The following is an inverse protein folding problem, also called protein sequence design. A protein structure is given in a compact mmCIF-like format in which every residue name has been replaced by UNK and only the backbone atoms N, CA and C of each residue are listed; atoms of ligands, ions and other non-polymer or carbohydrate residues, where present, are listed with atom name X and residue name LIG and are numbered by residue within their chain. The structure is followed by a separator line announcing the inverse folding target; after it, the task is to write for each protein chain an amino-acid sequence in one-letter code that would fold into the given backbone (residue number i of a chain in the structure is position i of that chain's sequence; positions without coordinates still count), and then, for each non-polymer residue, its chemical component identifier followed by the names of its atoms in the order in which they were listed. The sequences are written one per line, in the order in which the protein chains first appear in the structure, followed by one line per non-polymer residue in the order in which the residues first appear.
data_IF_078968466229
#
_entry.id   IF_078968466229
#
_cell.length_a   1.000
_cell.length_b   1.000
_cell.length_c   1.000
_cell.angle_alpha   90.00
_cell.angle_beta   90.00
_cell.angle_gamma   90.00
#
_symmetry.space_group_name_H-M   'P 1'
#
loop_
_entity.id
_entity.type
_entity.pdbx_description
1 polymer ?
#
# COMPACT_ATOMS: atom_id res chain seq x y z
N UNK A 1 10.54 -9.06 25.62
CA UNK A 1 10.32 -8.24 24.54
C UNK A 1 10.01 -9.56 23.39
N UNK A 2 8.89 -9.85 23.27
CA UNK A 2 8.70 -11.08 22.25
C UNK A 2 7.29 -11.51 22.09
N UNK A 3 6.36 -12.00 21.01
CA UNK A 3 5.43 -12.43 20.74
C UNK A 3 4.77 -11.02 19.76
N UNK A 4 5.41 -9.92 19.16
CA UNK A 4 4.84 -8.88 18.40
C UNK A 4 4.56 -9.83 17.00
N UNK A 5 3.00 -9.85 16.65
CA UNK A 5 3.29 -10.32 14.97
C UNK A 5 3.52 -9.10 13.76
N UNK A 6 4.62 -9.03 13.33
CA UNK A 6 4.93 -7.94 12.81
C UNK A 6 5.40 -8.25 11.41
N UNK A 7 5.06 -7.06 10.41
CA UNK A 7 5.32 -7.37 9.09
C UNK A 7 5.87 -5.84 8.35
N UNK A 8 6.89 -6.03 7.31
CA UNK A 8 6.85 -4.82 6.58
C UNK A 8 5.62 -4.71 5.04
N UNK A 9 4.76 -3.45 5.15
CA UNK A 9 3.88 -3.94 4.09
C UNK A 9 4.07 -2.76 2.97
N UNK A 10 4.62 -3.16 1.59
CA UNK A 10 4.88 -2.49 0.47
C UNK A 10 3.55 -2.24 -0.13
N UNK A 11 3.26 -1.01 -1.01
CA UNK A 11 2.00 -0.76 -1.40
C UNK A 11 2.11 0.40 -2.85
N UNK A 12 1.35 0.85 -3.38
CA UNK A 12 1.03 1.60 -4.53
C UNK A 12 -0.44 2.40 -3.62
N UNK A 13 -0.77 3.67 -3.66
CA UNK A 13 -1.72 4.22 -3.78
C UNK A 13 -2.64 3.95 -4.34
N UNK A 14 -2.18 3.96 -5.90
CA UNK A 14 -2.97 3.99 -6.98
C UNK A 14 -3.78 2.97 -7.27
N UNK A 15 -3.35 1.91 -6.36
CA UNK A 15 -4.06 0.05 -6.50
C UNK A 15 -5.07 -0.04 -5.81
N UNK A 16 -6.36 -0.85 -6.27
CA UNK A 16 -7.16 -1.05 -5.27
C UNK A 16 -7.27 -2.08 -4.42
N UNK A 17 -6.34 -3.02 -4.92
CA UNK A 17 -5.83 -4.27 -3.85
C UNK A 17 -5.07 -3.63 -2.95
N UNK A 18 -4.24 -2.34 -2.79
CA UNK A 18 -3.60 -1.80 -1.90
C UNK A 18 -4.56 -1.40 -0.66
N UNK A 19 -5.73 -0.64 -1.51
CA UNK A 19 -7.06 -0.38 -0.39
C UNK A 19 -7.07 -2.00 0.71
N UNK A 20 -8.31 -3.18 -0.31
CA UNK A 20 -8.45 -4.30 0.19
C UNK A 20 -7.62 -4.66 1.37
N UNK A 21 -6.16 -4.87 0.78
CA UNK A 21 -5.23 -5.09 1.66
C UNK A 21 -5.19 -4.34 3.33
N UNK A 22 -4.79 -3.15 2.91
CA UNK A 22 -5.05 -2.11 4.31
C UNK A 22 -5.56 -2.36 5.24
N UNK A 23 -6.60 -2.37 4.63
CA UNK A 23 -7.79 -2.62 5.86
C UNK A 23 -7.80 -3.94 6.64
N UNK A 24 -7.15 -5.29 6.27
CA UNK A 24 -6.76 -6.53 6.83
C UNK A 24 -5.02 -6.24 7.69
N UNK A 25 -4.50 -6.14 6.64
CA UNK A 25 -2.77 -5.55 7.38
C UNK A 25 -3.17 -4.78 8.70
N UNK A 26 -3.79 -3.46 9.00
CA UNK A 26 -4.12 -2.82 10.11
C UNK A 26 -4.86 -3.49 11.15
N UNK A 27 -5.23 -4.93 11.22
CA UNK A 27 -6.26 -5.71 11.99
C UNK A 27 -5.51 -6.80 12.57
N UNK A 28 -4.44 -7.20 11.67
CA UNK A 28 -3.84 -8.53 11.55
C UNK A 28 -2.64 -8.38 12.08
N UNK A 29 -1.85 -7.38 12.42
CA UNK A 29 -0.40 -7.28 12.69
C UNK A 29 -0.46 -6.43 13.52
N UNK A 30 0.34 -6.66 15.02
CA UNK A 30 0.48 -5.79 15.78
C UNK A 30 1.61 -4.53 15.76
N UNK A 31 2.30 -4.62 14.51
CA UNK A 31 2.79 -3.78 14.11
C UNK A 31 3.93 -3.78 12.67
N UNK A 32 3.39 -2.36 11.79
CA UNK A 32 3.55 -2.36 10.17
C UNK A 32 4.56 -1.80 9.82
N UNK A 33 5.79 -1.97 9.63
CA UNK A 33 6.25 -0.96 8.37
C UNK A 33 5.53 -0.74 6.86
N UNK A 34 5.05 0.65 6.82
CA UNK A 34 4.36 0.71 6.08
C UNK A 34 5.78 1.28 4.73
N UNK A 35 5.65 0.61 3.99
CA UNK A 35 6.90 0.94 2.73
C UNK A 35 6.10 1.61 1.21
N UNK A 36 6.18 2.73 1.10
CA UNK A 36 5.45 2.77 -0.47
C UNK A 36 6.86 1.64 -1.18
N UNK A 37 5.87 1.28 -2.39
CA UNK A 37 6.84 0.90 -3.64
C UNK A 37 5.88 1.64 -4.91
N UNK A 38 6.51 1.82 -5.97
CA UNK A 38 6.79 1.97 -7.44
C UNK A 38 5.65 0.40 -8.08
N UNK A 39 4.17 0.22 -8.57
CA UNK A 39 4.20 -0.24 -9.61
C UNK A 39 4.56 -0.27 -10.99
N UNK A 40 5.12 0.38 -11.05
CA UNK A 40 5.84 0.82 -12.45
C UNK A 40 7.06 0.02 -12.37
N UNK A 41 8.19 -0.10 -12.04
CA UNK A 41 8.95 -0.32 -11.39
C UNK A 41 9.47 -1.97 -11.63
N UNK A 42 8.05 -2.26 -10.93
CA UNK A 42 7.92 -4.28 -10.77
C UNK A 42 7.36 -4.40 -12.27
N UNK A 43 6.49 -3.68 -12.83
CA UNK A 43 5.52 -4.27 -14.41
C UNK A 43 7.11 -3.39 -15.56
N UNK A 44 7.99 -2.58 -15.24
CA UNK A 44 9.18 -2.14 -16.24
C UNK A 44 9.94 -3.60 -16.28
N UNK A 45 10.34 -4.40 -15.18
CA UNK A 45 10.91 -5.68 -14.62
C UNK A 45 10.49 -6.56 -15.64
N UNK A 46 9.20 -6.65 -15.67
CA UNK A 46 8.38 -8.00 -16.24
C UNK A 46 8.00 -8.06 -17.44
N UNK A 47 7.96 -6.82 -18.54
CA UNK A 47 7.77 -6.52 -19.64
C UNK A 47 7.58 -7.80 -20.75
N UNK A 48 6.60 -7.79 -21.56
CA UNK A 48 5.85 -6.61 -22.27
C UNK A 48 4.46 -6.34 -21.91
N UNK A 49 4.34 -5.10 -21.71
CA UNK A 49 2.92 -3.92 -21.74
C UNK A 49 1.70 -4.00 -22.50
N UNK A 50 1.51 -5.72 -22.10
CA UNK A 50 -0.16 -5.68 -22.03
C UNK A 50 -0.66 -5.06 -20.64
N UNK A 51 -1.40 -3.76 -20.82
CA UNK A 51 -1.86 -3.28 -19.59
C UNK A 51 -3.25 -4.73 -19.69
N UNK A 52 -2.76 -5.37 -18.41
CA UNK A 52 -3.88 -6.46 -18.15
C UNK A 52 -4.96 -5.57 -17.90
N UNK A 53 -6.01 -6.25 -18.58
CA UNK A 53 -7.26 -5.25 -19.19
C UNK A 53 -7.79 -4.50 -17.83
N UNK A 54 -7.74 -3.23 -18.10
CA UNK A 54 -8.30 -2.45 -17.00
C UNK A 54 -9.73 -3.27 -16.58
N UNK A 55 -10.59 -3.44 -17.37
CA UNK A 55 -11.25 -4.22 -16.77
C UNK A 55 -11.28 -5.33 -16.26
N UNK A 56 -10.54 -6.57 -16.66
CA UNK A 56 -10.00 -7.71 -15.49
C UNK A 56 -9.54 -7.01 -14.05
N UNK A 57 -8.73 -6.26 -13.97
CA UNK A 57 -8.62 -5.41 -12.69
C UNK A 57 -9.59 -4.40 -11.86
N UNK A 58 -10.43 -4.28 -12.59
CA UNK A 58 -11.78 -4.04 -12.40
C UNK A 58 -12.89 -5.23 -11.38
N UNK A 59 -12.98 -6.19 -12.32
CA UNK A 59 -13.61 -7.15 -12.01
C UNK A 59 -13.14 -8.04 -11.13
N UNK A 60 -12.04 -7.89 -11.06
CA UNK A 60 -10.98 -8.79 -10.15
C UNK A 60 -11.49 -8.03 -8.95
N UNK A 61 -11.23 -6.77 -8.58
CA UNK A 61 -11.18 -5.60 -7.86
C UNK A 61 -12.82 -5.50 -7.39
N UNK A 62 -13.97 -5.73 -7.87
CA UNK A 62 -15.21 -5.58 -7.55
C UNK A 62 -15.65 -6.94 -6.52
N UNK A 63 -15.32 -7.92 -7.08
CA UNK A 63 -15.17 -9.27 -6.79
C UNK A 63 -14.85 -9.45 -5.02
N UNK A 64 -13.28 -8.87 -5.11
CA UNK A 64 -12.96 -9.55 -3.67
C UNK A 64 -13.33 -8.24 -2.85
N UNK A 65 -13.83 -6.84 -3.06
CA UNK A 65 -14.69 -6.08 -2.19
C UNK A 65 -15.56 -6.59 -1.79
N UNK A 66 -16.56 -7.48 -3.10
CA UNK A 66 -17.69 -8.07 -2.33
C UNK A 66 -17.45 -9.13 -1.27
N UNK A 67 -16.25 -9.79 -1.60
CA UNK A 67 -15.93 -10.99 -0.89
C UNK A 67 -15.27 -10.86 0.46
N UNK A 68 -14.83 -9.59 0.62
CA UNK A 68 -14.74 -8.79 1.96
C UNK A 68 -15.23 -7.70 2.97
N UNK A 69 -16.79 -7.42 2.07
CA UNK A 69 -17.93 -6.73 2.25
C UNK A 69 -16.64 -4.96 2.59
N UNK A 70 -16.81 -4.67 1.84
CA UNK A 70 -15.65 -3.33 1.57
C UNK A 70 -16.48 -2.88 0.57
N UNK A 71 -16.71 -1.20 0.60
CA UNK A 71 -17.22 -0.58 -0.43
C UNK A 71 -16.07 -0.44 -1.08
N UNK A 72 -16.35 0.05 -2.59
CA UNK A 72 -15.32 0.30 -3.77
C UNK A 72 -15.53 1.33 -4.43
N UNK A 73 -15.56 2.26 -4.85
CA UNK A 73 -15.38 3.36 -5.92
C UNK A 73 -14.10 3.43 -6.90
N UNK A 74 -14.46 3.74 -7.92
CA UNK A 74 -13.23 4.13 -8.85
C UNK A 74 -13.54 5.51 -8.60
N UNK A 75 -11.68 5.73 -8.49
CA UNK A 75 -11.85 7.30 -8.01
C UNK A 75 -12.20 7.93 -9.52
N UNK A 76 -11.66 9.45 -9.95
CA UNK A 76 -12.32 9.57 -10.70
C UNK A 76 -11.05 9.44 -12.06
N UNK A 77 -10.00 9.88 -11.76
CA UNK A 77 -8.49 9.59 -12.83
C UNK A 77 -8.09 8.10 -12.80
N UNK A 78 -8.81 6.94 -12.32
CA UNK A 78 -8.03 5.80 -11.97
C UNK A 78 -8.40 5.24 -13.53
N UNK A 79 -7.13 4.32 -14.20
CA UNK A 79 -6.33 3.92 -13.33
C UNK A 79 -4.75 5.01 -13.60
N UNK A 80 -4.92 6.55 -13.27
CA UNK A 80 -3.24 7.66 -13.30
C UNK A 80 -3.20 7.17 -12.23
N UNK A 81 -1.38 7.15 -12.12
CA UNK A 81 -0.63 7.58 -10.77
C UNK A 81 -0.71 8.38 -10.17
N UNK A 82 -0.59 8.47 -8.66
CA UNK A 82 -0.46 8.99 -7.80
C UNK A 82 0.73 10.26 -7.45
N UNK A 83 1.62 10.28 -8.12
CA UNK A 83 3.04 10.57 -7.30
C UNK A 83 3.11 11.30 -6.34
N UNK A 84 2.31 12.55 -5.92
CA UNK A 84 1.90 13.53 -4.91
C UNK A 84 1.66 12.47 -3.46
N UNK A 85 0.57 11.58 -3.75
CA UNK A 85 0.01 11.14 -2.69
C UNK A 85 1.07 9.72 -2.10
N UNK A 86 2.05 9.21 -3.55
CA UNK A 86 2.92 8.27 -2.76
C UNK A 86 4.21 9.18 -1.80
N UNK A 87 4.43 10.26 -2.53
CA UNK A 87 5.40 11.14 -2.04
C UNK A 87 5.38 11.74 -0.60
N UNK A 88 3.86 11.54 -0.41
CA UNK A 88 3.00 12.06 1.18
C UNK A 88 3.33 10.74 1.91
N UNK A 89 3.17 9.69 1.46
CA UNK A 89 3.17 8.11 1.87
C UNK A 89 4.16 8.22 2.47
N UNK A 90 5.62 8.08 1.88
CA UNK A 90 6.67 8.39 2.39
C UNK A 90 7.23 9.40 2.83
N UNK A 91 6.71 10.40 3.23
CA UNK A 91 6.52 11.20 4.46
C UNK A 91 5.94 10.74 5.64
N UNK A 92 4.75 10.51 5.41
CA UNK A 92 4.41 9.47 6.94
C UNK A 92 4.34 8.73 7.31
N UNK A 93 4.74 7.36 6.64
CA UNK A 93 5.59 6.43 7.27
C UNK A 93 7.01 7.27 7.83
N UNK A 94 8.01 7.71 7.49
CA UNK A 94 8.99 8.70 8.23
C UNK A 94 8.34 9.35 9.64
N UNK A 95 7.24 9.91 9.08
CA UNK A 95 6.80 9.66 10.80
C UNK A 95 5.89 9.29 11.77
N UNK A 96 5.97 8.10 11.49
CA UNK A 96 5.65 6.91 12.32
C UNK A 96 3.88 7.30 12.08
N UNK A 97 3.42 7.60 10.80
CA UNK A 97 1.90 7.94 10.10
C UNK A 97 1.63 7.18 8.96
N UNK A 98 2.37 5.98 8.48
CA UNK A 98 2.38 4.99 7.34
C UNK A 98 0.87 4.67 7.31
N UNK A 99 0.37 3.96 8.51
CA UNK A 99 -1.04 3.12 8.33
C UNK A 99 -1.82 3.94 8.51
N UNK A 100 -1.88 5.20 9.33
CA UNK A 100 -3.01 6.19 9.30
C UNK A 100 -3.38 7.01 8.19
N UNK A 101 -1.85 7.52 7.33
CA UNK A 101 -1.90 7.68 6.24
C UNK A 101 -2.50 6.91 4.98
N UNK A 102 -2.00 5.83 4.70
CA UNK A 102 -2.48 4.66 3.49
C UNK A 102 -4.06 4.34 3.89
N UNK A 103 -4.37 4.10 5.14
CA UNK A 103 -5.55 4.05 5.44
C UNK A 103 -7.17 4.97 5.00
N UNK A 104 -6.42 6.26 5.34
CA UNK A 104 -7.11 7.39 5.13
C UNK A 104 -6.98 7.61 3.55
N UNK A 105 -5.94 7.41 2.87
CA UNK A 105 -5.77 7.89 1.59
C UNK A 105 -6.51 7.04 0.79
N UNK A 106 -6.92 5.60 0.63
CA UNK A 106 -7.01 4.35 0.43
C UNK A 106 -8.54 4.53 0.25
N UNK A 107 -9.30 4.53 1.51
CA UNK A 107 -10.53 5.35 1.97
C UNK A 107 -11.27 6.52 0.76
N UNK A 108 -10.47 7.10 1.05
CA UNK A 108 -10.62 8.18 0.25
C UNK A 108 -10.93 8.14 -1.27
N UNK A 109 -9.87 7.34 -1.79
CA UNK A 109 -9.66 7.07 -2.82
C UNK A 109 -10.86 5.73 -3.25
N UNK A 110 -10.67 5.16 -2.62
CA UNK A 110 -11.46 3.41 -3.22
C UNK A 110 -12.91 3.15 -2.50
N UNK A 111 -13.17 3.92 -1.70
CA UNK A 111 -14.49 4.12 -0.88
C UNK A 111 -15.42 5.28 -0.92
N UNK A 112 -14.21 6.00 -1.64
CA UNK A 112 -14.97 7.47 -2.12
C UNK A 112 -15.08 7.89 -3.25
N UNK A 113 -14.18 7.73 -3.40
CA UNK A 113 -13.81 7.57 -5.22
C UNK A 113 -12.90 8.93 -5.78
N UNK A 114 -12.55 9.62 -4.67
CA UNK A 114 -11.96 10.69 -4.70
C UNK A 114 -10.62 10.50 -5.36
N UNK A 115 -9.90 11.71 -6.40
CA UNK A 115 -8.98 11.56 -6.43
C UNK A 115 -7.80 12.02 -5.58
N UNK A 116 -6.50 11.21 -5.66
CA UNK A 116 -5.56 11.97 -4.68
C UNK A 116 -4.54 12.73 -5.09
N UNK A 117 -4.53 13.10 -6.13
CA UNK A 117 -3.94 14.13 -7.26
C UNK A 117 -4.48 15.45 -6.97
N UNK A 118 -5.57 15.29 -6.70
CA UNK A 118 -6.57 16.70 -5.91
C UNK A 118 -5.93 16.85 -4.45
N UNK A 119 -5.15 18.13 -4.85
CA UNK A 119 -4.30 18.35 -3.26
C UNK A 119 -5.88 19.03 -1.98
N UNK A 120 -6.53 19.16 -1.96
CA UNK A 120 -7.60 19.38 -1.48
C UNK A 120 -7.76 17.53 -0.18
N UNK A 121 -7.97 17.00 -1.25
CA UNK A 121 -8.43 15.59 -0.54
C UNK A 121 -7.23 14.67 -0.49
N UNK A 122 -5.68 14.90 -0.73
CA UNK A 122 -4.74 14.55 -0.41
C UNK A 122 -4.57 15.58 0.71
N UNK A 123 -4.64 16.76 1.06
CA UNK A 123 -4.78 17.42 2.79
C UNK A 123 -5.71 16.85 3.81
N UNK A 124 -6.59 16.59 3.10
CA UNK A 124 -7.29 15.81 4.26
C UNK A 124 -7.39 14.41 4.35
N UNK A 125 -6.78 13.43 3.41
CA UNK A 125 -6.29 12.18 4.08
C UNK A 125 -4.84 12.68 4.91
N UNK A 126 -3.86 13.76 4.69
CA UNK A 126 -3.01 14.11 5.62
C UNK A 126 -3.18 14.21 7.31
N UNK A 127 -4.28 15.11 7.12
CA UNK A 127 -5.07 15.93 8.13
C UNK A 127 -5.77 14.29 9.01
N UNK A 128 -6.49 13.64 8.60
CA UNK A 128 -7.00 12.44 9.32
C UNK A 128 -5.89 11.42 9.57
N UNK A 129 -4.75 11.52 9.36
CA UNK A 129 -3.20 10.62 9.96
C UNK A 129 -2.52 11.86 10.64
N UNK A 130 -2.92 12.78 11.16
CA UNK A 130 -2.53 13.72 11.98
C UNK A 130 -1.36 14.23 11.96
N UNK A 131 -0.98 14.27 10.13
CA UNK A 131 0.22 14.83 10.13
C UNK A 131 -0.08 16.65 9.33
N UNK A 132 0.84 17.20 9.63
CA UNK A 132 1.43 18.63 9.56
C UNK A 132 1.08 18.98 8.25
N UNK A 133 -0.01 19.76 7.56
CA UNK A 133 -0.21 20.25 6.42
C UNK A 133 0.95 21.09 5.96
N UNK A 134 1.93 21.70 6.65
CA UNK A 134 3.09 22.17 5.72
C UNK A 134 4.33 21.38 5.13
N UNK A 135 4.23 20.16 5.99
CA UNK A 135 4.61 18.59 5.83
C UNK A 135 4.41 17.88 4.48
N UNK A 136 3.22 17.96 4.69
CA UNK A 136 2.27 17.10 3.72
C UNK A 136 2.60 17.96 2.21
N UNK A 137 2.58 19.56 2.51
CA UNK A 137 2.38 20.44 0.99
C UNK A 137 3.76 19.84 0.66
N UNK A 138 4.85 20.50 1.30
CA UNK A 138 6.35 20.34 0.98
C UNK A 138 6.85 18.73 0.46
N UNK A 139 6.08 17.69 1.30
CA UNK A 139 6.62 16.24 0.92
C UNK A 139 5.92 15.84 -0.86
N UNK A 140 4.79 16.49 -1.13
CA UNK A 140 4.07 16.19 -2.26
C UNK A 140 4.64 16.80 -3.52
N UNK A 141 5.51 17.48 -3.20
CA UNK A 141 6.55 18.48 -4.41
C UNK A 141 8.11 17.58 -4.21
N UNK A 142 8.52 16.74 -3.47
CA UNK A 142 9.70 16.50 -2.96
C UNK A 142 10.34 15.54 -3.98
N UNK A 143 10.40 15.37 -5.11
CA UNK A 143 10.71 14.12 -5.85
C UNK A 143 12.19 12.98 -5.40
N UNK A 144 12.55 13.86 -4.84
CA UNK A 144 13.80 13.03 -4.52
C UNK A 144 13.47 11.46 -3.41
N UNK A 145 12.01 12.06 -3.36
CA UNK A 145 11.58 10.37 -2.33
C UNK A 145 11.34 9.34 -3.06
N UNK A 146 11.06 9.85 -4.66
CA UNK A 146 11.16 8.66 -5.51
C UNK A 146 12.04 7.50 -5.99
N UNK A 147 12.77 8.00 -5.84
CA UNK A 147 14.12 7.15 -5.71
C UNK A 147 13.85 5.90 -4.57
N UNK A 148 13.70 5.88 -3.59
CA UNK A 148 13.13 5.37 -2.58
C UNK A 148 12.07 4.32 -2.72
N UNK A 149 11.30 4.49 -3.24
CA UNK A 149 9.97 3.58 -3.78
C UNK A 149 10.22 2.40 -4.53
N UNK A 150 11.45 3.20 -5.47
CA UNK A 150 11.89 2.43 -7.19
C UNK A 150 13.02 1.44 -6.35
N UNK A 151 13.91 1.38 -4.97
CA UNK A 151 14.41 1.05 -4.80
C UNK A 151 13.70 -0.38 -3.71
N UNK A 152 13.12 0.07 -3.25
CA UNK A 152 12.07 -0.88 -2.82
C UNK A 152 11.50 -1.31 -3.60
N UNK A 153 10.33 -1.57 -4.67
CA UNK A 153 10.04 -2.18 -5.51
C UNK A 153 11.21 -2.94 -6.21
N UNK A 154 12.56 -2.35 -6.50
CA UNK A 154 13.54 -3.69 -6.84
C UNK A 154 13.95 -4.44 -5.70
N UNK A 155 13.60 -4.56 -4.44
CA UNK A 155 14.29 -5.19 -3.72
C UNK A 155 13.36 -6.40 -3.25
N UNK A 156 12.07 -5.85 -4.02
CA UNK A 156 10.82 -6.82 -3.99
C UNK A 156 10.77 -7.70 -5.23
N UNK A 157 11.12 -7.18 -5.95
CA UNK A 157 11.59 -8.05 -7.57
C UNK A 157 12.46 -8.95 -7.49
N UNK A 158 13.83 -8.71 -6.89
CA UNK A 158 14.76 -9.50 -6.65
C UNK A 158 14.21 -10.83 -5.21
N UNK A 159 13.30 -10.60 -5.03
CA UNK A 159 12.96 -11.85 -4.33
C UNK A 159 11.61 -12.43 -5.11
N UNK A 160 11.41 -12.10 -5.99
CA UNK A 160 10.86 -12.89 -7.10
C UNK A 160 9.32 -12.42 -6.80
N UNK A 161 8.67 -11.65 -6.43
CA UNK A 161 7.51 -11.00 -5.97
C UNK A 161 7.43 -10.19 -7.45
N UNK A 162 5.95 -10.03 -7.75
CA UNK A 162 5.78 -9.73 -9.40
C UNK A 162 4.50 -7.94 -9.25
N UNK A 163 4.09 -8.33 -8.30
CA UNK A 163 3.03 -7.30 -7.76
C UNK A 163 2.83 -6.71 -6.51
N UNK A 164 2.51 -5.69 -6.53
CA UNK A 164 1.65 -4.54 -4.83
C UNK A 164 0.59 -5.35 -4.99
N UNK A 165 0.06 -4.89 -3.46
CA UNK A 165 0.72 -5.34 -2.40
C UNK A 165 1.43 -6.25 -1.89
N UNK A 166 2.21 -6.40 -1.22
CA UNK A 166 3.07 -7.39 -0.36
C UNK A 166 3.75 -7.18 0.70
N UNK A 167 4.21 -8.57 1.47
CA UNK A 167 4.32 -8.19 2.84
C UNK A 167 5.67 -9.06 2.90
N UNK A 168 6.29 -8.56 3.71
CA UNK A 168 7.31 -9.09 3.62
C UNK A 168 7.05 -9.76 5.64
N UNK A 169 7.50 -10.70 6.08
CA UNK A 169 7.33 -11.77 7.24
C UNK A 169 8.73 -12.40 7.30
N UNK A 170 9.62 -11.54 8.18
CA UNK A 170 10.91 -12.29 8.55
C UNK A 170 11.74 -12.46 6.82
N UNK A 171 11.63 -13.67 6.70
CA UNK A 171 12.53 -13.74 5.37
C UNK A 171 11.59 -14.37 3.93
N UNK A 172 10.30 -14.23 4.45
CA UNK A 172 9.17 -14.85 3.86
C UNK A 172 8.78 -13.32 3.20
N UNK A 173 8.25 -14.01 1.70
CA UNK A 173 7.82 -12.71 0.68
C UNK A 173 6.27 -13.05 0.31
N UNK A 174 5.35 -12.35 0.67
CA UNK A 174 3.73 -12.80 0.27
C UNK A 174 3.12 -11.45 -0.21
N UNK A 175 2.87 -11.71 -1.82
CA UNK A 175 2.06 -10.59 -2.88
C UNK A 175 0.95 -11.05 -3.56
N UNK A 176 -0.10 -9.97 -3.78
CA UNK A 176 -1.20 -10.34 -3.86
C UNK A 176 -2.33 -10.09 -2.83
N UNK A 177 -3.24 -9.08 -2.69
CA UNK A 177 -4.23 -8.88 -1.43
C UNK A 177 -4.60 -10.08 -1.01
N UNK A 178 -5.29 -11.40 -1.60
CA UNK A 178 -5.09 -12.86 -1.21
C UNK A 178 -4.23 -13.50 -0.36
N UNK A 179 -3.32 -12.96 -0.19
CA UNK A 179 -1.94 -12.99 0.48
C UNK A 179 -1.80 -12.68 1.41
N UNK A 180 -2.73 -11.89 2.06
CA UNK A 180 -2.78 -11.41 3.54
C UNK A 180 -2.67 -12.41 4.93
N UNK A 181 -3.46 -12.88 4.74
CA UNK A 181 -4.19 -13.98 5.55
C UNK A 181 -2.79 -14.93 5.50
N UNK A 182 -2.13 -15.78 4.79
CA UNK A 182 -1.21 -16.54 4.28
C UNK A 182 0.18 -15.58 5.51
N UNK A 183 0.00 -14.16 5.44
CA UNK A 183 1.37 -13.80 5.93
C UNK A 183 1.06 -13.64 7.14
N UNK A 184 -0.21 -12.96 7.60
CA UNK A 184 -0.63 -13.09 9.21
C UNK A 184 -0.48 -13.97 10.04
N UNK A 185 -0.63 -15.27 9.33
CA UNK A 185 -0.90 -16.48 9.77
C UNK A 185 0.88 -16.90 10.31
N UNK A 186 1.90 -17.05 9.32
CA UNK A 186 3.21 -17.04 9.22
C UNK A 186 3.72 -16.44 10.02
N UNK A 187 3.44 -14.67 10.52
CA UNK A 187 3.72 -14.18 11.59
C UNK A 187 3.46 -15.04 12.93
N UNK A 188 2.08 -14.93 12.94
CA UNK A 188 2.19 -15.42 14.59
C UNK A 188 2.25 -16.84 15.21
N UNK A 189 2.70 -17.53 13.58
CA UNK A 189 4.01 -18.87 14.13
C UNK A 189 5.11 -18.29 14.53
N UNK A 190 5.90 -17.71 13.61
CA UNK A 190 7.41 -16.81 14.24
C UNK A 190 7.01 -16.31 15.74
N UNK A 191 6.02 -15.16 16.16
CA UNK A 191 5.72 -14.89 17.10
C UNK A 191 6.33 -15.98 18.19
N UNK A 192 5.16 -16.92 17.91
CA UNK A 192 4.69 -17.87 18.60
C UNK A 192 5.76 -18.58 19.55
N UNK A 193 6.76 -18.82 17.95
CA UNK A 193 8.33 -19.48 18.21
C UNK A 193 9.51 -18.69 19.07
N UNK A 194 9.58 -17.46 18.60
CA UNK A 194 10.22 -16.65 19.52
C UNK A 194 9.94 -16.13 20.39
N UNK A 195 9.10 -16.51 21.64
CA UNK A 195 8.24 -16.38 22.50
C UNK A 195 8.36 -17.72 23.57
N UNK A 196 9.33 -18.93 23.10
CA UNK A 196 9.47 -19.91 24.20
C UNK A 196 11.23 -20.06 23.77
#
# INVERSE_FOLDING_TARGET
MGDAVRAEFLFDLASPFTYLAAERVERAFDEVTWTPACSRTLRCASMPADFGDVQEIVDHAEERAAALRLPLQWPERWPMAVPAAMRVAHYAAQQGRGGAFVLAATRLAFAGGFDLDDLEILTEAAAAAGLRLDGCLKAAREERRDGAMEAASRRLLGSGADRLPALWVDRGVFWGEDRVGDAAATARLHAAAAGR
#
